data_IF_892451785841
#
_entry.id   IF_892451785841
#
_cell.length_a   1.000
_cell.length_b   1.000
_cell.length_c   1.000
_cell.angle_alpha   90.00
_cell.angle_beta   90.00
_cell.angle_gamma   90.00
#
_symmetry.space_group_name_H-M   'P 1'
#
loop_
_entity.id
_entity.type
_entity.pdbx_description
1 polymer ?
#
# COMPACT_ATOMS: atom_id res chain seq x y z
N UNK A 1 11.61 -13.68 -18.45
CA UNK A 1 12.26 -13.34 -19.08
C UNK A 1 13.71 -13.93 -18.67
N UNK A 2 14.74 -13.98 -19.53
CA UNK A 2 16.80 -13.83 -19.11
C UNK A 2 17.12 -14.00 -17.52
N UNK A 3 18.26 -14.37 -17.26
CA UNK A 3 19.01 -13.72 -15.99
C UNK A 3 19.53 -11.99 -16.22
N UNK A 4 19.35 -11.57 -17.48
CA UNK A 4 19.37 -10.33 -17.79
C UNK A 4 18.54 -9.68 -17.67
N UNK A 5 17.22 -10.03 -17.33
CA UNK A 5 15.63 -9.68 -17.29
C UNK A 5 15.46 -9.19 -18.80
N UNK A 6 15.94 -9.68 -19.77
CA UNK A 6 15.41 -9.60 -21.57
C UNK A 6 13.89 -10.13 -20.99
N UNK A 7 12.96 -10.07 -21.72
CA UNK A 7 11.33 -10.68 -22.45
C UNK A 7 12.16 -11.37 -23.20
N UNK A 8 11.67 -13.18 -22.87
CA UNK A 8 12.00 -13.98 -23.80
C UNK A 8 10.73 -15.14 -24.11
N UNK A 9 9.89 -14.69 -23.35
CA UNK A 9 8.27 -15.07 -23.93
C UNK A 9 7.33 -14.49 -22.65
N UNK A 10 6.04 -15.13 -22.74
CA UNK A 10 4.86 -14.77 -22.13
C UNK A 10 4.14 -16.22 -22.19
N UNK A 11 3.74 -16.61 -20.73
CA UNK A 11 2.88 -17.72 -20.25
C UNK A 11 1.54 -17.38 -19.80
N UNK A 12 0.40 -17.64 -19.99
CA UNK A 12 -1.11 -17.37 -19.84
C UNK A 12 -1.85 -18.72 -19.54
N UNK A 13 -3.09 -18.57 -18.96
CA UNK A 13 -3.72 -19.64 -18.43
C UNK A 13 -4.47 -20.10 -19.88
N UNK A 14 -4.12 -19.16 -21.10
CA UNK A 14 -4.67 -19.90 -22.16
C UNK A 14 -3.41 -21.12 -22.45
N UNK A 15 -2.49 -20.77 -22.67
CA UNK A 15 -1.06 -21.63 -22.70
C UNK A 15 -1.33 -23.30 -21.97
N UNK A 16 -1.80 -22.57 -21.05
CA UNK A 16 -1.54 -24.36 -19.73
C UNK A 16 -3.11 -24.74 -19.44
N UNK A 17 -3.83 -24.21 -20.62
CA UNK A 17 -5.16 -25.10 -20.29
C UNK A 17 -5.56 -26.45 -20.91
N UNK A 18 -5.06 -27.17 -21.69
CA UNK A 18 -4.49 -28.01 -21.80
C UNK A 18 -3.20 -28.99 -21.79
N UNK A 19 -2.34 -28.38 -20.94
CA UNK A 19 -1.21 -28.99 -20.49
C UNK A 19 -1.71 -29.96 -19.45
N UNK A 20 -1.15 -31.42 -19.72
CA UNK A 20 -1.41 -32.27 -18.57
C UNK A 20 -0.55 -32.80 -17.50
N UNK A 21 0.82 -32.41 -18.39
CA UNK A 21 1.96 -32.51 -17.71
C UNK A 21 2.46 -31.68 -17.08
N UNK A 22 2.89 -31.52 -15.45
CA UNK A 22 3.09 -30.39 -14.63
C UNK A 22 4.45 -30.21 -14.54
N UNK A 23 5.47 -30.92 -15.50
CA UNK A 23 7.04 -31.05 -15.07
C UNK A 23 7.60 -30.73 -16.70
N UNK A 24 6.43 -30.53 -17.77
CA UNK A 24 7.20 -29.47 -18.56
C UNK A 24 8.07 -28.26 -18.09
N UNK A 25 8.34 -28.09 -18.80
CA UNK A 25 9.32 -26.74 -18.99
C UNK A 25 8.66 -25.17 -18.96
N UNK A 26 8.55 -24.62 -18.46
CA UNK A 26 8.19 -22.81 -18.52
C UNK A 26 8.24 -22.76 -20.56
N UNK A 27 9.27 -22.47 -20.91
CA UNK A 27 10.08 -22.48 -22.11
C UNK A 27 9.19 -23.60 -23.40
N UNK A 28 8.76 -24.44 -22.83
CA UNK A 28 8.19 -25.61 -24.01
C UNK A 28 6.73 -24.91 -24.62
N UNK A 29 6.41 -24.23 -23.45
CA UNK A 29 4.58 -23.65 -23.26
C UNK A 29 4.07 -22.78 -23.67
N UNK A 30 5.51 -21.75 -23.17
CA UNK A 30 5.20 -20.14 -23.13
C UNK A 30 5.03 -19.91 -24.85
N UNK A 31 4.31 -18.76 -25.05
CA UNK A 31 4.52 -17.79 -26.29
C UNK A 31 5.88 -17.18 -26.47
N UNK A 32 6.54 -17.45 -27.37
CA UNK A 32 7.92 -16.56 -27.77
C UNK A 32 8.16 -15.61 -28.95
N UNK A 33 7.05 -16.62 -30.21
CA UNK A 33 7.22 -15.51 -31.49
C UNK A 33 5.80 -14.90 -31.40
N UNK A 34 6.43 -13.73 -32.23
CA UNK A 34 5.09 -12.69 -32.58
C UNK A 34 5.14 -12.17 -30.97
N UNK A 35 5.63 -11.69 -30.34
CA UNK A 35 5.36 -11.27 -29.14
C UNK A 35 4.86 -9.48 -29.08
N UNK A 36 3.88 -9.24 -28.69
CA UNK A 36 3.27 -8.10 -28.77
C UNK A 36 3.84 -7.06 -27.54
N UNK A 37 4.51 -6.30 -27.77
CA UNK A 37 5.20 -5.32 -26.13
C UNK A 37 5.00 -3.77 -26.82
N UNK A 38 5.14 -3.15 -25.72
CA UNK A 38 4.41 -1.41 -25.69
C UNK A 38 5.95 -1.16 -25.07
N UNK A 39 7.15 -0.01 -25.93
CA UNK A 39 8.33 0.86 -24.93
C UNK A 39 7.53 1.20 -23.57
N UNK A 40 8.83 1.73 -22.98
CA UNK A 40 8.65 2.31 -21.53
C UNK A 40 7.26 3.74 -21.62
N UNK A 41 7.37 4.59 -21.13
CA UNK A 41 6.34 5.20 -21.45
C UNK A 41 4.98 5.70 -21.61
N UNK A 42 4.65 4.44 -22.71
CA UNK A 42 3.54 4.46 -23.35
C UNK A 42 2.05 4.79 -22.54
N UNK A 43 0.88 5.38 -22.79
CA UNK A 43 -0.13 6.00 -22.51
C UNK A 43 -1.36 4.85 -22.22
N UNK A 44 -1.96 4.27 -21.12
CA UNK A 44 -3.18 3.78 -20.81
C UNK A 44 -4.19 3.45 -22.05
N UNK A 45 -4.18 4.44 -22.80
CA UNK A 45 -5.38 4.75 -24.09
C UNK A 45 -4.09 4.15 -25.17
N UNK A 46 -3.48 4.25 -25.19
CA UNK A 46 -2.27 3.85 -26.67
C UNK A 46 -1.90 2.02 -26.56
N UNK A 47 -2.17 1.93 -24.89
CA UNK A 47 -2.04 0.59 -24.43
C UNK A 47 -3.22 -0.62 -25.03
N UNK A 48 -4.03 -0.37 -24.66
CA UNK A 48 -5.55 -0.42 -24.72
C UNK A 48 -5.90 -0.57 -26.18
N UNK A 49 -5.33 0.65 -27.46
CA UNK A 49 -5.50 0.25 -28.43
C UNK A 49 -5.13 -1.15 -29.00
N UNK A 50 -3.24 -1.12 -28.51
CA UNK A 50 -2.42 -2.39 -28.63
C UNK A 50 -3.52 -3.82 -28.35
N UNK A 51 -3.91 -3.70 -26.83
CA UNK A 51 -4.30 -4.92 -26.41
C UNK A 51 -5.70 -5.20 -27.35
N UNK A 52 -6.33 -4.24 -27.68
CA UNK A 52 -7.81 -4.08 -28.63
C UNK A 52 -7.35 -4.89 -30.10
N UNK A 53 -6.51 -4.44 -30.55
CA UNK A 53 -6.16 -4.96 -32.14
C UNK A 53 -5.66 -5.75 -31.93
N UNK A 54 -4.47 -6.37 -30.89
CA UNK A 54 -4.15 -7.78 -31.22
C UNK A 54 -5.26 -9.11 -30.64
N UNK A 55 -6.00 -8.32 -29.90
CA UNK A 55 -6.78 -9.70 -29.15
C UNK A 55 -6.38 -9.99 -27.88
N UNK A 56 -5.10 -9.28 -26.97
CA UNK A 56 -4.71 -10.00 -25.88
C UNK A 56 -4.77 -9.19 -25.07
N UNK A 57 -4.64 -9.77 -23.92
CA UNK A 57 -4.91 -9.04 -22.34
C UNK A 57 -4.02 -8.41 -21.57
N UNK A 58 -3.17 -8.75 -22.33
CA UNK A 58 -1.63 -8.89 -21.15
C UNK A 58 -0.69 -8.26 -22.37
N UNK A 59 -0.12 -6.56 -22.06
CA UNK A 59 0.81 -6.64 -23.02
C UNK A 59 2.09 -5.70 -22.11
N UNK A 60 3.32 -6.54 -22.39
CA UNK A 60 4.61 -6.34 -21.69
C UNK A 60 5.67 -4.49 -22.13
N UNK A 61 6.05 -4.41 -20.74
CA UNK A 61 6.36 -3.16 -21.50
C UNK A 61 8.00 -3.68 -21.21
N UNK A 62 8.65 -3.22 -22.74
CA UNK A 62 10.40 -3.33 -22.38
C UNK A 62 11.17 -1.81 -22.66
N UNK A 63 12.01 -1.87 -22.12
CA UNK A 63 13.31 -0.78 -22.70
C UNK A 63 13.57 -1.13 -24.14
N UNK A 64 14.21 -0.15 -24.56
CA UNK A 64 15.11 -0.28 -26.13
C UNK A 64 16.05 -1.39 -26.20
N UNK A 65 16.40 -2.02 -24.94
CA UNK A 65 17.05 -3.62 -24.65
C UNK A 65 16.35 -4.36 -24.00
N UNK A 66 15.37 -3.73 -24.69
CA UNK A 66 14.60 -5.19 -24.31
C UNK A 66 14.02 -6.00 -23.17
N UNK A 67 14.35 -5.16 -22.57
CA UNK A 67 14.57 -5.27 -20.26
C UNK A 67 13.10 -5.00 -20.54
N UNK A 68 12.35 -6.33 -19.85
CA UNK A 68 11.12 -6.25 -19.31
C UNK A 68 10.85 -5.12 -18.18
N UNK A 69 10.04 -3.99 -18.09
CA UNK A 69 10.13 -2.72 -17.50
C UNK A 69 8.49 -3.00 -16.46
N UNK A 70 7.60 -3.40 -17.29
CA UNK A 70 6.04 -3.48 -16.04
C UNK A 70 5.61 -4.59 -17.43
N UNK A 71 4.31 -4.73 -16.94
CA UNK A 71 3.15 -5.08 -17.65
C UNK A 71 1.69 -4.69 -17.51
N UNK A 72 1.12 -3.95 -18.17
CA UNK A 72 -0.11 -3.67 -19.05
C UNK A 72 -0.82 -4.74 -18.97
N UNK A 73 -2.38 -4.90 -18.14
CA UNK A 73 -3.80 -5.57 -18.27
C UNK A 73 -4.96 -4.97 -18.61
N UNK A 74 -5.64 -5.49 -19.49
CA UNK A 74 -7.09 -5.40 -19.43
C UNK A 74 -7.69 -5.11 -18.13
N UNK A 75 -7.63 -5.52 -17.02
CA UNK A 75 -7.77 -5.14 -16.02
C UNK A 75 -7.47 -3.99 -15.42
N UNK A 76 -6.17 -3.35 -15.61
CA UNK A 76 -5.11 -2.39 -15.42
C UNK A 76 -6.21 -0.86 -15.80
N UNK A 77 -6.39 -1.19 -16.81
CA UNK A 77 -6.83 -0.18 -17.41
C UNK A 77 -8.73 -0.08 -17.26
N UNK A 78 -9.25 -1.22 -16.59
CA UNK A 78 -10.97 -1.50 -16.24
C UNK A 78 -10.84 -0.96 -15.01
N UNK A 79 -9.92 -1.11 -13.88
CA UNK A 79 -9.53 -1.01 -12.82
C UNK A 79 -9.42 0.87 -12.73
N UNK A 80 -9.34 1.16 -13.59
CA UNK A 80 -8.72 2.70 -13.61
C UNK A 80 -10.25 3.73 -14.06
N UNK A 81 -11.20 3.14 -15.11
CA UNK A 81 -12.43 3.30 -15.09
C UNK A 81 -13.12 3.02 -13.85
N UNK A 82 -13.20 1.75 -13.07
CA UNK A 82 -14.21 1.41 -12.04
C UNK A 82 -14.07 2.53 -10.89
N UNK A 83 -12.51 2.96 -10.32
CA UNK A 83 -12.01 3.51 -9.21
C UNK A 83 -11.13 4.52 -9.74
N UNK A 84 -11.71 5.72 -10.20
CA UNK A 84 -11.34 6.85 -10.72
C UNK A 84 -10.08 7.49 -9.61
N UNK A 85 -10.73 7.54 -8.43
CA UNK A 85 -10.66 8.36 -6.93
C UNK A 85 -9.66 7.66 -6.30
N UNK A 86 -8.92 5.80 -6.47
CA UNK A 86 -8.23 5.20 -5.99
C UNK A 86 -6.56 5.89 -5.60
N UNK A 87 -6.46 5.53 -4.40
CA UNK A 87 -5.15 6.55 -3.87
C UNK A 87 -3.70 5.52 -5.17
N UNK A 88 -3.39 6.08 -5.81
CA UNK A 88 -1.43 6.03 -6.54
C UNK A 88 -0.77 7.33 -6.24
N UNK A 89 0.45 5.91 -6.32
CA UNK A 89 1.76 7.01 -6.75
C UNK A 89 1.65 7.35 -7.95
N UNK A 90 2.83 7.97 -8.18
CA UNK A 90 3.33 8.67 -9.48
C UNK A 90 3.20 7.52 -10.53
N UNK A 91 3.89 6.69 -10.08
CA UNK A 91 3.96 5.63 -11.50
C UNK A 91 2.75 4.69 -11.35
N UNK A 92 1.54 4.59 -10.83
CA UNK A 92 0.36 4.66 -11.23
C UNK A 92 -0.23 3.23 -10.32
N UNK A 93 1.11 2.89 -9.20
CA UNK A 93 0.80 1.76 -8.14
C UNK A 93 -0.27 2.30 -6.97
N UNK A 94 -1.12 1.33 -6.95
CA UNK A 94 -1.46 1.43 -5.46
C UNK A 94 -1.07 1.86 -4.14
N UNK A 95 -0.88 3.20 -3.22
CA UNK A 95 -0.17 3.43 -1.70
C UNK A 95 -0.76 1.93 -1.33
N UNK A 96 0.20 1.69 -0.60
CA UNK A 96 0.15 0.59 0.62
C UNK A 96 0.48 1.15 1.91
N UNK A 97 -0.38 0.59 2.78
CA UNK A 97 0.03 1.15 4.30
C UNK A 97 0.33 0.01 4.97
N UNK A 98 1.12 -0.09 6.17
CA UNK A 98 1.79 -1.22 6.73
C UNK A 98 1.47 -0.87 8.25
N UNK A 99 0.70 -2.27 9.38
CA UNK A 99 0.90 -1.58 10.77
C UNK A 99 1.67 -2.25 11.36
N UNK A 100 2.34 -1.64 12.37
CA UNK A 100 3.53 -2.00 13.40
C UNK A 100 2.88 -1.84 14.71
N UNK A 101 3.17 -2.71 15.55
CA UNK A 101 3.40 -2.38 17.21
C UNK A 101 4.71 -2.28 17.59
N UNK A 102 4.33 -1.44 19.03
CA UNK A 102 6.04 -0.23 19.60
C UNK A 102 6.43 -1.95 20.67
N UNK A 103 6.24 -2.92 19.98
CA UNK A 103 7.17 -4.27 20.77
C UNK A 103 9.07 -4.26 20.41
N UNK A 104 9.47 -5.08 20.93
CA UNK A 104 11.41 -5.26 20.85
C UNK A 104 11.80 -5.19 18.88
N UNK A 105 10.59 -6.00 18.10
CA UNK A 105 11.03 -6.03 17.00
C UNK A 105 10.32 -4.85 15.62
N UNK A 106 10.22 -3.58 16.55
CA UNK A 106 9.46 -1.92 15.75
C UNK A 106 10.85 -2.29 14.87
N UNK A 107 11.75 -1.53 14.93
CA UNK A 107 12.81 -1.10 14.32
C UNK A 107 12.60 -1.82 12.99
N UNK A 108 12.98 -3.33 13.23
CA UNK A 108 13.53 -4.23 11.90
C UNK A 108 11.99 -4.46 11.44
N UNK A 109 11.27 -4.29 11.96
CA UNK A 109 9.85 -4.41 11.05
C UNK A 109 9.98 -3.74 10.03
N UNK A 110 9.69 -2.16 10.75
CA UNK A 110 9.78 -0.82 10.03
C UNK A 110 10.76 -0.79 8.48
N UNK A 111 12.04 -1.03 9.30
CA UNK A 111 13.19 -1.20 8.70
C UNK A 111 12.69 -1.95 7.14
N UNK A 112 12.25 -3.19 7.29
CA UNK A 112 12.25 -4.40 6.33
C UNK A 112 10.96 -3.61 5.10
N UNK A 113 10.18 -2.65 6.12
CA UNK A 113 8.88 -2.40 5.45
C UNK A 113 9.00 -1.11 4.25
N UNK A 114 10.20 -0.04 4.67
CA UNK A 114 11.00 1.13 4.22
C UNK A 114 11.62 0.48 2.97
N UNK A 115 12.21 -0.51 3.04
CA UNK A 115 13.06 -1.23 2.24
C UNK A 115 11.92 -1.85 0.95
N UNK A 116 10.64 -1.78 1.46
CA UNK A 116 10.34 -2.69 0.35
C UNK A 116 9.17 -1.89 -0.49
N UNK A 117 9.14 -0.19 0.18
CA UNK A 117 9.04 1.13 -0.50
C UNK A 117 7.53 0.68 0.12
N UNK A 118 7.04 0.61 0.90
CA UNK A 118 5.80 1.45 2.03
C UNK A 118 5.70 2.63 1.86
N UNK A 119 4.39 3.11 1.65
CA UNK A 119 3.97 4.80 1.15
C UNK A 119 3.76 5.05 2.90
N UNK A 120 3.14 4.06 3.50
CA UNK A 120 2.42 4.70 5.17
C UNK A 120 3.24 3.49 6.52
N UNK A 121 3.40 4.00 6.95
CA UNK A 121 3.59 2.84 8.47
C UNK A 121 2.83 3.61 9.52
N UNK A 122 1.56 2.40 10.49
CA UNK A 122 0.58 2.75 10.96
C UNK A 122 1.15 2.17 12.24
N UNK A 123 1.63 3.18 13.35
CA UNK A 123 2.06 2.71 14.60
C UNK A 123 0.29 2.87 15.42
N UNK A 124 0.20 1.38 15.65
CA UNK A 124 -1.04 0.63 15.72
C UNK A 124 -0.74 0.31 17.12
N UNK A 125 -1.72 0.66 18.43
CA UNK A 125 -2.17 0.71 19.73
C UNK A 125 -3.32 0.00 20.07
N UNK A 126 -3.87 -0.34 21.44
CA UNK A 126 -4.55 -0.09 21.86
C UNK A 126 -4.77 0.99 22.77
N UNK A 127 -3.65 1.76 22.90
CA UNK A 127 -3.45 3.07 23.60
C UNK A 127 -2.71 3.83 23.20
N UNK A 128 -2.86 4.76 22.59
CA UNK A 128 -1.93 5.36 21.20
C UNK A 128 -1.27 6.91 22.17
N UNK A 129 -1.77 7.18 23.37
CA UNK A 129 -1.62 7.92 24.10
C UNK A 129 -0.31 7.44 25.17
N UNK A 130 0.75 5.69 24.87
CA UNK A 130 1.36 5.91 25.87
C UNK A 130 2.88 5.98 25.57
N UNK A 131 3.71 6.37 26.60
CA UNK A 131 5.03 6.57 26.08
C UNK A 131 5.72 5.66 25.17
N UNK A 132 5.74 4.56 24.67
CA UNK A 132 6.36 3.73 24.34
C UNK A 132 5.83 3.93 22.89
N UNK A 133 4.62 4.58 22.69
CA UNK A 133 4.20 4.65 21.39
C UNK A 133 4.71 6.60 20.73
N UNK A 134 4.87 7.46 21.55
CA UNK A 134 5.56 8.51 21.66
C UNK A 134 6.60 8.66 21.03
N UNK A 135 7.83 7.44 21.88
CA UNK A 135 9.50 7.11 21.43
C UNK A 135 9.30 6.76 20.36
N UNK A 136 8.66 5.70 19.80
CA UNK A 136 8.41 5.14 18.74
C UNK A 136 8.02 5.41 17.63
N UNK A 137 7.12 6.93 17.43
CA UNK A 137 7.10 7.84 16.68
C UNK A 137 8.17 8.77 16.36
N UNK A 138 9.05 9.26 17.25
CA UNK A 138 10.04 10.31 17.14
C UNK A 138 10.89 9.69 16.43
N UNK A 139 11.37 8.39 17.26
CA UNK A 139 12.32 7.08 16.76
C UNK A 139 12.14 6.92 14.90
N UNK A 140 10.92 6.48 14.90
CA UNK A 140 10.58 6.48 13.37
C UNK A 140 10.76 7.36 12.52
N UNK A 141 10.06 8.50 13.07
CA UNK A 141 10.49 10.17 11.91
C UNK A 141 11.68 10.64 12.34
N UNK A 142 12.93 10.53 13.34
CA UNK A 142 14.22 10.85 13.10
C UNK A 142 14.80 9.76 12.07
N UNK A 143 14.47 8.85 11.38
CA UNK A 143 15.13 7.80 11.25
C UNK A 143 14.64 7.54 9.59
N UNK A 144 13.25 7.85 9.05
CA UNK A 144 12.55 8.03 8.11
C UNK A 144 11.99 9.33 8.10
N UNK A 145 12.41 10.23 7.96
CA UNK A 145 11.46 11.84 7.86
C UNK A 145 10.80 11.71 6.90
N UNK A 146 10.96 11.46 5.58
CA UNK A 146 9.71 11.26 4.44
C UNK A 146 8.70 10.32 4.37
N UNK A 147 9.04 9.53 5.31
CA UNK A 147 7.98 8.21 5.13
C UNK A 147 6.83 8.54 6.04
N UNK A 148 5.66 8.62 5.51
CA UNK A 148 3.86 9.03 6.16
C UNK A 148 3.72 8.04 7.64
N UNK A 149 3.37 8.70 8.15
CA UNK A 149 3.21 8.09 9.55
C UNK A 149 1.89 8.59 10.38
N UNK A 150 1.38 7.06 10.73
CA UNK A 150 0.11 7.63 11.26
C UNK A 150 0.05 7.13 12.51
N UNK A 151 -0.29 7.55 13.64
CA UNK A 151 -0.28 7.17 15.03
C UNK A 151 -1.59 6.88 15.52
N UNK A 152 -1.78 5.34 16.56
CA UNK A 152 -3.09 5.56 17.33
C UNK A 152 -3.18 4.27 17.98
N UNK A 153 -4.15 4.11 18.87
CA UNK A 153 -5.62 5.19 18.49
C UNK A 153 -5.81 6.34 19.74
N UNK A 154 -6.17 6.56 19.43
CA UNK A 154 -6.39 8.14 20.59
C UNK A 154 -8.02 8.16 20.61
N UNK A 155 -8.23 8.94 21.54
CA UNK A 155 -9.57 9.33 21.92
C UNK A 155 -9.69 10.80 22.49
N UNK A 156 -8.90 11.56 22.62
CA UNK A 156 -8.54 12.86 23.23
C UNK A 156 -7.63 13.74 22.78
N UNK A 157 -7.80 15.35 22.75
CA UNK A 157 -7.48 16.44 22.63
C UNK A 157 -5.38 16.80 22.73
N UNK A 158 -5.70 15.94 24.22
CA UNK A 158 -4.07 15.95 24.17
C UNK A 158 -3.07 15.01 23.86
N UNK A 159 -3.79 13.64 23.64
CA UNK A 159 -2.89 12.70 23.33
C UNK A 159 -2.51 13.49 21.14
N UNK A 160 -3.51 13.75 20.84
CA UNK A 160 -3.40 14.28 19.25
C UNK A 160 -2.08 15.41 19.32
N UNK A 161 -2.26 16.31 20.09
CA UNK A 161 -0.85 17.59 20.31
C UNK A 161 0.43 16.69 20.57
N UNK A 162 0.36 15.46 21.39
CA UNK A 162 1.73 14.84 21.92
C UNK A 162 1.95 14.10 20.69
N UNK A 163 1.15 13.30 19.72
CA UNK A 163 2.05 12.59 18.61
C UNK A 163 1.97 13.60 17.38
N UNK A 164 1.24 14.15 17.35
CA UNK A 164 1.96 15.53 16.28
C UNK A 164 3.26 16.01 16.94
N UNK A 165 2.80 16.50 17.72
CA UNK A 165 4.57 17.01 18.25
C UNK A 165 5.76 15.77 18.26
N UNK A 166 5.33 14.35 18.19
CA UNK A 166 6.36 13.48 18.22
C UNK A 166 6.29 13.17 16.84
N UNK A 167 5.90 13.96 15.63
CA UNK A 167 5.88 13.79 14.86
C UNK A 167 4.92 12.63 13.29
N UNK A 168 3.63 12.49 14.23
CA UNK A 168 3.10 12.19 13.48
C UNK A 168 2.43 12.83 12.28
N UNK A 169 2.19 11.88 11.24
CA UNK A 169 1.54 13.09 9.92
C UNK A 169 0.11 12.23 9.84
N UNK A 170 -0.89 11.82 10.52
CA UNK A 170 -2.10 11.48 10.81
C UNK A 170 -2.34 10.62 11.86
N UNK A 171 -3.36 11.03 12.26
CA UNK A 171 -3.40 10.43 13.83
C UNK A 171 -5.09 9.38 13.60
N UNK A 172 -5.04 8.35 14.51
CA UNK A 172 -6.00 7.18 13.83
C UNK A 172 -6.92 6.98 15.57
N UNK A 173 -8.06 7.71 15.07
CA UNK A 173 -8.98 7.65 16.48
C UNK A 173 -10.05 6.84 16.88
N UNK A 174 -10.13 6.33 18.02
CA UNK A 174 -11.23 5.60 18.48
C UNK A 174 -10.82 4.03 19.06
N UNK A 175 -11.43 4.11 20.23
CA UNK A 175 -11.16 3.24 21.79
C UNK A 175 -12.71 2.85 21.74
N UNK A 176 -12.79 1.58 21.89
CA UNK A 176 -13.92 0.88 22.18
C UNK A 176 -15.24 0.79 21.69
N UNK A 177 -15.52 1.59 20.37
CA UNK A 177 -16.97 2.04 20.07
C UNK A 177 -17.33 0.84 19.32
N UNK A 178 -16.59 0.10 18.41
CA UNK A 178 -16.61 -1.21 17.88
C UNK A 178 -17.26 -2.41 18.81
N UNK A 179 -18.59 -3.05 17.62
CA UNK A 179 -19.49 -4.04 18.34
C UNK A 179 -18.32 -5.43 18.46
N UNK A 180 -17.32 -5.40 17.89
CA UNK A 180 -16.43 -6.71 18.12
C UNK A 180 -14.94 -6.26 18.93
N UNK A 181 -15.09 -4.77 19.41
CA UNK A 181 -13.53 -4.69 20.44
C UNK A 181 -14.25 -4.90 21.60
N UNK A 182 -13.37 -5.64 22.25
CA UNK A 182 -12.73 -6.34 23.62
C UNK A 182 -12.43 -5.43 24.84
N UNK A 183 -11.83 -3.86 23.92
CA UNK A 183 -11.35 -2.89 24.91
C UNK A 183 -12.20 -2.37 26.11
N UNK A 184 -13.51 -2.18 26.12
CA UNK A 184 -14.08 -2.13 27.17
C UNK A 184 -14.65 -2.80 28.63
N UNK A 185 -14.78 -4.19 27.76
CA UNK A 185 -14.82 -5.49 28.59
C UNK A 185 -13.81 -5.96 29.34
N UNK A 186 -12.52 -5.76 28.72
CA UNK A 186 -11.12 -6.00 29.68
C UNK A 186 -10.88 -4.81 30.36
N UNK A 187 -10.88 -3.45 29.70
CA UNK A 187 -10.12 -2.80 30.51
C UNK A 187 -10.83 -1.68 30.94
N UNK A 188 -11.96 -2.05 30.72
CA UNK A 188 -12.90 -0.28 31.37
C UNK A 188 -13.40 0.66 30.21
N UNK A 189 -12.28 0.54 29.42
CA UNK A 189 -12.10 2.25 28.71
C UNK A 189 -12.79 1.69 27.49
N UNK A 190 -13.64 2.93 27.09
CA UNK A 190 -14.09 3.81 25.87
C UNK A 190 -14.84 4.55 25.85
N UNK A 191 -14.41 5.37 24.72
CA UNK A 191 -15.54 6.76 24.49
C UNK A 191 -16.42 6.41 23.45
N UNK A 192 -17.25 7.21 23.49
CA UNK A 192 -18.22 7.26 21.65
C UNK A 192 -17.58 8.33 20.96
N UNK A 193 -17.31 7.30 19.20
CA UNK A 193 -16.84 7.29 18.41
C UNK A 193 -17.01 8.85 17.65
N UNK A 194 -18.16 9.54 17.79
CA UNK A 194 -18.18 11.10 17.14
C UNK A 194 -17.78 12.05 18.47
N UNK A 195 -17.86 11.80 19.44
CA UNK A 195 -17.08 12.50 20.78
C UNK A 195 -15.49 12.78 20.55
N UNK A 196 -14.90 11.21 20.36
CA UNK A 196 -13.93 11.04 20.39
C UNK A 196 -13.39 11.61 19.26
N UNK A 197 -14.21 11.86 18.02
CA UNK A 197 -13.79 12.20 16.47
C UNK A 197 -13.77 13.94 16.73
N UNK A 198 -14.39 14.48 17.44
CA UNK A 198 -15.11 16.12 17.69
C UNK A 198 -13.36 16.37 18.39
N UNK A 199 -13.60 15.67 19.33
CA UNK A 199 -12.21 15.85 20.39
C UNK A 199 -10.44 15.86 19.57
N UNK A 200 -10.54 15.17 18.73
CA UNK A 200 -9.62 14.80 18.51
C UNK A 200 -9.09 16.13 16.63
N UNK A 201 -10.48 16.09 16.08
CA UNK A 201 -9.83 17.04 15.02
C UNK A 201 -10.24 18.76 15.75
N UNK A 202 -10.83 18.77 16.57
CA UNK A 202 -10.12 20.21 17.12
C UNK A 202 -8.91 20.47 17.38
N UNK A 203 -8.17 19.55 17.53
CA UNK A 203 -7.43 19.75 17.93
C UNK A 203 -5.76 19.44 16.89
N UNK A 204 -6.36 18.91 15.71
CA UNK A 204 -5.38 18.24 14.64
C UNK A 204 -5.52 19.25 13.45
N UNK A 205 -6.76 19.58 12.86
CA UNK A 205 -7.29 20.72 12.42
C UNK A 205 -6.18 22.13 12.04
N UNK A 206 -6.05 21.97 13.43
CA UNK A 206 -5.04 23.56 13.70
C UNK A 206 -3.71 23.34 13.49
N UNK A 207 -3.74 22.60 13.06
CA UNK A 207 -1.90 22.39 12.30
C UNK A 207 -2.23 21.80 11.19
N UNK A 208 -3.72 21.24 10.25
CA UNK A 208 -3.34 20.76 9.23
C UNK A 208 -3.21 18.92 9.03
N UNK A 209 -3.29 18.46 10.26
CA UNK A 209 -2.90 17.02 10.32
C UNK A 209 -4.65 16.11 10.36
N UNK A 210 -4.29 15.28 9.38
CA UNK A 210 -6.09 14.38 9.16
C UNK A 210 -6.18 13.41 10.37
N UNK A 211 -7.39 13.02 10.45
CA UNK A 211 -7.67 12.51 11.38
C UNK A 211 -8.54 10.94 10.88
N UNK A 212 -7.75 9.82 10.91
CA UNK A 212 -8.77 8.31 10.24
C UNK A 212 -9.16 7.88 11.48
N UNK A 213 -11.08 7.66 11.48
CA UNK A 213 -12.23 7.53 12.53
C UNK A 213 -11.82 5.82 12.09
N UNK A 214 -11.43 5.07 13.23
CA UNK A 214 -11.64 3.78 13.47
C UNK A 214 -12.43 2.92 14.25
#
# INVERSE_FOLDING_TARGET
VDNGRKLVGILTNRDLRFVKDAHRKVEDVMTRDGLVTAKLGISLEEAQEILQANRIEKLPVIDDAGILKGLITVKDIEKKTQFPDACKDDLGRLRVGAAVGVGPEFLARTEALVDREVDVIVIDSAHGHSRGVLEAVETFKSKYPDVETIAGNVATAEAVKDLISAGADGIKVGMGPSAICTTRVIAGVGIPQITAIMNCVEAADKVGVPVVAD
#
